data_IF_457509841570
#
_entry.id   IF_457509841570
#
_cell.length_a   1.000
_cell.length_b   1.000
_cell.length_c   1.000
_cell.angle_alpha   90.00
_cell.angle_beta   90.00
_cell.angle_gamma   90.00
#
_symmetry.space_group_name_H-M   'P 1'
#
loop_
_entity.id
_entity.type
_entity.pdbx_description
1 polymer ?
#
# COMPACT_ATOMS: atom_id res chain seq x y z
N UNK A 1 -3.43 11.99 -22.41
CA UNK A 1 -2.53 11.37 -20.89
C UNK A 1 -2.01 11.09 -21.04
N UNK A 2 -0.61 11.83 -20.96
CA UNK A 2 0.74 12.32 -20.88
C UNK A 2 1.21 10.52 -20.20
N UNK A 3 2.76 10.37 -20.96
CA UNK A 3 2.80 8.96 -20.36
C UNK A 3 3.68 9.40 -18.68
N UNK A 4 3.76 10.53 -18.42
CA UNK A 4 4.62 10.61 -17.63
C UNK A 4 3.71 10.53 -16.18
N UNK A 5 2.00 10.48 -16.27
CA UNK A 5 1.08 10.54 -15.95
C UNK A 5 0.93 8.77 -15.10
N UNK A 6 1.41 8.02 -15.86
CA UNK A 6 1.37 6.52 -16.34
C UNK A 6 2.18 6.20 -14.96
N UNK A 7 3.64 6.45 -15.32
CA UNK A 7 4.88 6.32 -14.53
C UNK A 7 4.87 6.61 -13.20
N UNK A 8 4.19 7.80 -12.69
CA UNK A 8 3.49 8.26 -11.69
C UNK A 8 2.84 7.61 -10.96
N UNK A 9 1.99 7.18 -11.56
CA UNK A 9 1.09 5.86 -10.88
C UNK A 9 0.95 4.91 -10.66
N UNK A 10 2.09 3.76 -11.49
CA UNK A 10 2.93 3.00 -11.20
C UNK A 10 3.67 2.97 -10.24
N UNK A 11 4.57 4.09 -9.93
CA UNK A 11 5.37 4.31 -8.91
C UNK A 11 5.06 4.47 -7.74
N UNK A 12 4.34 5.22 -7.57
CA UNK A 12 3.10 5.43 -6.28
C UNK A 12 2.59 3.66 -5.90
N UNK A 13 2.18 3.19 -6.60
CA UNK A 13 1.57 2.06 -6.38
C UNK A 13 2.13 0.85 -5.95
N UNK A 14 3.77 1.15 -6.30
CA UNK A 14 4.96 0.22 -6.23
C UNK A 14 5.41 0.33 -4.84
N UNK A 15 5.58 1.72 -4.44
CA UNK A 15 6.07 2.67 -3.14
C UNK A 15 4.79 1.87 -1.93
N UNK A 16 3.70 2.26 -2.45
CA UNK A 16 2.56 1.63 -1.38
C UNK A 16 2.66 0.17 -1.11
N UNK A 17 2.88 -1.08 -2.08
CA UNK A 17 3.16 -2.16 -2.35
C UNK A 17 3.93 -2.56 -1.31
N UNK A 18 5.60 -1.67 -1.20
CA UNK A 18 6.57 -2.16 -0.59
C UNK A 18 6.32 -2.23 1.28
N UNK A 19 5.57 -0.55 1.31
CA UNK A 19 5.18 -0.19 2.75
C UNK A 19 4.41 -1.23 2.87
N UNK A 20 3.04 -1.38 2.33
CA UNK A 20 2.29 -2.29 2.53
C UNK A 20 2.84 -4.25 3.48
N UNK A 21 3.26 -4.75 2.20
CA UNK A 21 4.40 -5.66 2.66
C UNK A 21 5.66 -5.68 3.96
N UNK A 22 6.26 -4.87 4.48
CA UNK A 22 6.99 -4.30 5.43
C UNK A 22 5.95 -4.14 6.31
N UNK A 23 5.23 -3.41 6.24
CA UNK A 23 3.97 -3.37 7.43
C UNK A 23 3.59 -4.92 7.96
N UNK A 24 2.85 -5.41 6.72
CA UNK A 24 2.27 -6.23 6.89
C UNK A 24 2.70 -7.47 7.68
N UNK A 25 4.13 -8.05 7.07
CA UNK A 25 5.20 -8.81 7.84
C UNK A 25 5.80 -8.31 9.04
N UNK A 26 6.12 -7.08 9.38
CA UNK A 26 6.48 -6.70 10.67
C UNK A 26 4.88 -6.96 11.58
N UNK A 27 4.05 -6.55 11.50
CA UNK A 27 2.98 -6.72 11.96
C UNK A 27 2.98 -7.72 12.56
N UNK A 28 2.68 -9.14 11.73
CA UNK A 28 2.43 -10.68 11.70
C UNK A 28 3.72 -11.19 12.66
N UNK A 29 4.86 -10.69 12.42
CA UNK A 29 5.85 -11.05 13.06
C UNK A 29 6.74 -10.59 14.82
N UNK A 30 6.15 -9.10 14.49
CA UNK A 30 6.62 -8.66 15.71
C UNK A 30 5.72 -8.08 16.66
N UNK A 31 4.01 -8.73 16.66
CA UNK A 31 3.30 -8.64 17.33
C UNK A 31 2.51 -9.74 17.88
N UNK A 32 1.66 -9.71 18.77
CA UNK A 32 0.68 -11.12 19.00
C UNK A 32 -1.00 -10.93 18.36
N UNK A 33 -0.90 -10.21 17.45
CA UNK A 33 -2.14 -9.60 16.68
C UNK A 33 -2.58 -10.58 15.86
N UNK A 34 -4.00 -11.31 15.96
CA UNK A 34 -4.81 -11.91 15.20
C UNK A 34 -4.03 -11.43 13.40
N UNK A 35 -3.69 -12.60 12.39
CA UNK A 35 -3.23 -12.81 11.45
C UNK A 35 -3.73 -11.56 10.37
N UNK A 36 -5.64 -12.03 10.53
CA UNK A 36 -6.34 -10.79 9.56
C UNK A 36 -6.38 -9.85 9.82
N UNK A 37 -5.54 -9.48 10.87
CA UNK A 37 -4.87 -7.70 11.33
C UNK A 37 -3.66 -7.47 10.39
N UNK A 38 -2.99 -8.40 10.30
CA UNK A 38 -1.92 -8.08 9.16
C UNK A 38 -2.38 -7.73 7.73
N UNK A 39 -3.11 -8.70 7.72
CA UNK A 39 -3.93 -8.75 5.86
C UNK A 39 -4.10 -7.44 5.99
N UNK A 40 -5.25 -7.15 6.98
CA UNK A 40 -6.01 -5.80 6.97
C UNK A 40 -5.22 -4.60 6.21
N UNK A 41 -4.12 -4.90 7.19
CA UNK A 41 -3.19 -3.90 6.81
C UNK A 41 -2.52 -3.64 5.49
N UNK A 42 -1.99 -4.78 5.03
CA UNK A 42 -1.66 -5.23 3.46
C UNK A 42 -2.65 -4.71 2.30
N UNK A 43 -3.91 -5.18 3.10
CA UNK A 43 -4.98 -4.63 1.70
C UNK A 43 -5.43 -3.05 1.82
N UNK A 44 -5.36 -2.45 3.55
CA UNK A 44 -5.39 -1.13 2.81
C UNK A 44 -4.34 0.27 2.48
N UNK A 45 -2.86 -0.71 2.96
CA UNK A 45 -1.93 0.00 2.26
C UNK A 45 -1.92 -0.35 0.78
N UNK A 46 -1.85 -1.33 0.52
CA UNK A 46 -1.54 -2.10 -0.70
C UNK A 46 -2.51 -1.10 -2.01
N UNK A 47 -3.75 -1.64 -1.61
CA UNK A 47 -4.96 -1.60 -2.36
C UNK A 47 -5.12 0.38 -1.88
N UNK A 48 -6.10 0.14 -1.32
CA UNK A 48 -6.84 1.46 -0.54
C UNK A 48 -5.98 2.64 -0.44
N UNK A 49 -4.88 2.83 0.02
CA UNK A 49 -4.23 4.01 0.13
C UNK A 49 -3.61 5.03 -1.20
N UNK A 50 -2.99 4.10 -1.64
CA UNK A 50 -2.81 4.48 -3.28
C UNK A 50 -3.68 4.58 -4.18
N UNK A 51 -5.27 4.18 -4.63
CA UNK A 51 -5.95 5.12 -4.62
C UNK A 51 -6.68 6.41 -4.20
N UNK A 52 -6.39 6.19 -2.82
CA UNK A 52 -7.13 7.92 -2.24
C UNK A 52 -5.76 8.32 -2.29
N UNK A 53 -4.59 8.10 -2.24
CA UNK A 53 -3.41 9.15 -2.63
C UNK A 53 -3.63 9.70 -3.70
N UNK A 54 -3.88 9.50 -5.39
CA UNK A 54 -4.03 9.65 -6.39
C UNK A 54 -5.61 10.24 -6.63
N UNK A 55 -5.94 9.94 -5.81
CA UNK A 55 -7.54 10.41 -5.73
C UNK A 55 -7.84 11.65 -5.52
N UNK A 56 -6.84 11.94 -4.30
CA UNK A 56 -6.65 13.32 -3.73
C UNK A 56 -5.50 14.10 -3.64
N UNK A 57 -4.62 13.86 -4.59
CA UNK A 57 -3.54 14.63 -5.15
C UNK A 57 -3.38 14.81 -5.99
N UNK A 58 -4.56 14.86 -7.52
CA UNK A 58 -4.55 15.57 -8.05
C UNK A 58 -5.76 16.75 -7.63
#
# INVERSE_FOLDING_TARGET
>A
MSELDFDREIRVRLVFAVVAAVLGVGVAVLTDVPEWIAFGIVILLGIVAPRAYLYFGD
#
